data_IF_006487061077
#
_entry.id   IF_006487061077
#
_cell.length_a   1.000
_cell.length_b   1.000
_cell.length_c   1.000
_cell.angle_alpha   90.00
_cell.angle_beta   90.00
_cell.angle_gamma   90.00
#
_symmetry.space_group_name_H-M   'P 1'
#
loop_
_entity.id
_entity.type
_entity.pdbx_description
1 polymer ?
#
# COMPACT_ATOMS: atom_id res chain seq x y z
N UNK A 1 -13.73 -15.93 -10.84
CA UNK A 1 -14.50 -14.80 -11.86
C UNK A 1 -12.79 -14.38 -11.34
N UNK A 2 -11.62 -13.96 -12.42
CA UNK A 2 -10.43 -13.41 -12.87
C UNK A 2 -10.19 -12.18 -11.40
N UNK A 3 -9.48 -12.78 -10.64
CA UNK A 3 -8.92 -12.13 -9.88
C UNK A 3 -7.40 -11.15 -10.54
N UNK A 4 -7.94 -9.86 -11.33
CA UNK A 4 -6.92 -9.62 -12.51
C UNK A 4 -5.84 -8.63 -11.30
N UNK A 5 -4.83 -8.71 -11.09
CA UNK A 5 -4.21 -7.72 -10.42
C UNK A 5 -4.59 -6.34 -11.10
N UNK A 6 -4.31 -5.86 -12.62
CA UNK A 6 -5.03 -4.91 -12.81
C UNK A 6 -6.56 -4.18 -12.91
N UNK A 7 -7.36 -4.68 -12.03
CA UNK A 7 -8.74 -3.76 -11.93
C UNK A 7 -8.55 -3.20 -10.69
N UNK A 8 -8.57 -2.88 -10.09
CA UNK A 8 -8.39 -1.62 -9.08
C UNK A 8 -8.38 -0.47 -8.83
N UNK A 9 -9.37 0.27 -7.84
CA UNK A 9 -9.07 1.58 -8.45
C UNK A 9 -8.86 2.06 -6.76
N UNK A 10 -7.60 2.51 -7.39
CA UNK A 10 -6.53 2.82 -5.38
C UNK A 10 -7.27 3.65 -4.65
N UNK A 11 -7.47 3.63 -3.21
CA UNK A 11 -8.38 4.68 -2.25
C UNK A 11 -7.02 5.84 -2.10
N UNK A 12 -6.87 6.66 -2.92
CA UNK A 12 -5.89 8.17 -2.64
C UNK A 12 -6.52 8.83 -1.64
N UNK A 13 -5.76 9.14 -0.70
CA UNK A 13 -5.66 9.98 0.57
C UNK A 13 -5.08 10.98 0.69
N UNK A 14 -3.98 10.85 -0.09
CA UNK A 14 -2.95 12.55 -0.40
C UNK A 14 -2.84 12.38 -1.98
N UNK A 15 -1.59 13.37 -2.29
CA UNK A 15 -0.93 13.34 -3.62
C UNK A 15 0.38 12.69 -3.31
N UNK A 16 0.96 11.05 -3.92
CA UNK A 16 1.48 10.53 -4.27
C UNK A 16 3.48 11.22 -3.88
N UNK A 17 3.55 12.00 -4.15
CA UNK A 17 4.25 12.85 -3.87
C UNK A 17 4.66 13.42 -2.92
N UNK A 18 3.32 13.80 -1.97
CA UNK A 18 3.16 14.25 -0.33
C UNK A 18 3.43 13.09 0.26
N UNK A 19 2.85 11.83 0.32
CA UNK A 19 3.93 10.74 0.80
C UNK A 19 5.12 10.34 0.73
N UNK A 20 4.71 10.36 -0.66
CA UNK A 20 6.46 9.59 -0.48
C UNK A 20 7.72 10.41 -0.35
N UNK A 21 7.57 11.96 0.24
CA UNK A 21 8.19 13.04 0.55
C UNK A 21 8.10 12.92 1.86
N UNK A 22 7.23 12.50 2.88
CA UNK A 22 7.04 12.74 4.20
C UNK A 22 7.56 12.09 5.41
N UNK A 23 7.50 12.14 6.24
CA UNK A 23 8.12 11.41 7.58
C UNK A 23 7.60 10.16 7.23
N UNK A 24 8.05 9.03 7.25
CA UNK A 24 7.39 7.80 7.56
C UNK A 24 7.67 6.25 8.90
N UNK A 25 6.67 5.88 9.41
CA UNK A 25 7.15 4.90 10.41
C UNK A 25 6.83 3.21 9.62
N UNK A 26 7.53 2.68 10.24
CA UNK A 26 7.45 1.40 9.32
C UNK A 26 6.91 0.29 10.46
N UNK A 27 5.68 -0.37 9.85
CA UNK A 27 4.84 -1.14 10.72
C UNK A 27 4.52 -2.50 9.43
N UNK A 28 3.98 -3.76 10.11
CA UNK A 28 3.59 -4.50 9.80
C UNK A 28 2.19 -4.37 8.75
N UNK A 29 1.89 -4.80 8.66
CA UNK A 29 0.81 -4.88 7.25
C UNK A 29 -0.10 -5.09 7.91
N UNK A 30 -0.35 -5.94 8.95
CA UNK A 30 -1.63 -6.24 9.81
C UNK A 30 -1.90 -5.26 10.80
N UNK A 31 -0.94 -4.15 10.83
CA UNK A 31 -1.09 -2.99 11.86
C UNK A 31 -1.04 -1.83 11.29
N UNK A 32 -1.47 -2.09 9.71
CA UNK A 32 -1.31 -0.60 8.59
C UNK A 32 -2.68 -0.42 8.15
N UNK A 33 -3.52 -1.02 8.44
CA UNK A 33 -5.14 -0.88 8.22
C UNK A 33 -5.81 0.69 8.13
N UNK A 34 -5.75 1.71 7.24
CA UNK A 34 -6.69 2.28 7.71
C UNK A 34 -5.30 3.75 7.17
N UNK A 35 -3.77 3.64 7.29
CA UNK A 35 -2.74 3.85 7.17
C UNK A 35 -2.46 4.58 6.09
N UNK A 36 -1.87 5.91 5.70
CA UNK A 36 -1.22 5.97 4.53
C UNK A 36 -0.13 5.54 4.03
N UNK A 37 -0.18 4.51 2.73
CA UNK A 37 0.76 4.20 2.17
C UNK A 37 2.10 5.25 2.04
N UNK A 38 3.50 5.41 2.55
CA UNK A 38 4.71 6.46 1.66
C UNK A 38 5.14 5.65 0.88
N UNK A 39 5.33 4.62 0.74
CA UNK A 39 6.27 4.18 -0.72
C UNK A 39 5.16 3.04 -1.46
N UNK A 40 5.48 2.44 -2.61
CA UNK A 40 5.24 1.48 -3.53
C UNK A 40 5.35 -0.33 -3.30
N UNK A 41 4.47 -0.70 -3.11
CA UNK A 41 4.97 -2.39 -2.49
C UNK A 41 4.15 -3.30 -4.12
N UNK A 42 5.04 -3.84 -4.48
CA UNK A 42 4.77 -4.85 -5.73
C UNK A 42 5.10 -5.98 -5.40
N UNK A 43 4.11 -6.90 -5.93
CA UNK A 43 4.95 -8.29 -6.37
C UNK A 43 5.02 -8.60 -7.98
N UNK A 44 5.91 -9.47 -8.15
CA UNK A 44 7.01 -9.89 -8.89
C UNK A 44 6.93 -11.46 -9.08
N UNK A 45 6.74 -11.93 -10.13
CA UNK A 45 5.65 -11.39 -11.44
C UNK A 45 4.08 -11.50 -10.62
N UNK A 46 2.94 -10.69 -10.91
CA UNK A 46 3.48 -10.04 -12.38
C UNK A 46 3.67 -8.43 -13.13
N UNK A 47 4.27 -7.76 -11.43
CA UNK A 47 4.71 -6.81 -11.83
C UNK A 47 3.92 -5.29 -11.24
N UNK A 48 2.54 -6.02 -11.12
CA UNK A 48 1.35 -4.80 -10.58
C UNK A 48 1.58 -4.12 -9.50
N UNK A 49 1.63 -2.97 -8.81
CA UNK A 49 1.72 -2.22 -7.56
C UNK A 49 0.54 -2.95 -7.25
N UNK A 50 0.73 -3.43 -5.71
CA UNK A 50 -0.10 -3.95 -4.63
C UNK A 50 -0.65 -2.43 -3.97
N UNK A 51 0.85 -1.65 -3.24
CA UNK A 51 0.20 -0.36 -2.34
C UNK A 51 1.09 0.58 -3.77
N UNK A 52 0.69 1.86 -3.41
CA UNK A 52 1.13 3.33 -4.18
C UNK A 52 1.28 4.38 -2.94
N UNK A 53 2.35 4.75 -3.39
CA UNK A 53 1.99 6.25 -2.20
C UNK A 53 1.34 6.96 -2.15
N UNK A 54 0.30 7.75 -1.25
CA UNK A 54 -0.74 7.78 -0.68
C UNK A 54 -1.97 7.28 -0.93
N UNK A 55 -2.29 6.25 -1.07
CA UNK A 55 -3.06 4.91 -1.23
C UNK A 55 -3.44 4.15 0.33
N UNK A 56 -4.84 4.71 0.74
CA UNK A 56 -5.01 4.03 1.85
C UNK A 56 -4.50 2.53 1.83
N UNK A 57 -4.22 1.56 3.08
CA UNK A 57 -3.85 0.38 2.99
C UNK A 57 -5.68 -0.61 3.27
N UNK A 58 -6.41 -0.35 2.50
CA UNK A 58 -7.63 -1.51 2.96
C UNK A 58 -7.43 -3.29 3.16
N UNK A 59 -8.01 -3.95 3.40
CA UNK A 59 -8.35 -5.31 3.46
C UNK A 59 -8.20 -5.63 2.22
N UNK A 60 -8.45 -4.95 0.96
CA UNK A 60 -7.62 -5.60 -0.51
C UNK A 60 -5.75 -6.15 0.00
N UNK A 61 -5.21 -5.25 0.58
CA UNK A 61 -3.93 -5.19 0.31
C UNK A 61 -3.68 -6.28 1.66
N UNK A 62 -4.27 -6.39 2.85
CA UNK A 62 -4.24 -7.53 4.14
C UNK A 62 -4.09 -8.53 3.10
N UNK A 63 -5.01 -9.21 2.38
CA UNK A 63 -5.19 -10.49 1.63
C UNK A 63 -4.62 -10.51 0.39
N UNK A 64 -3.49 -9.77 -0.07
CA UNK A 64 -2.35 -10.07 -1.36
C UNK A 64 -0.99 -10.07 -0.43
N UNK A 65 -0.93 -9.55 0.41
CA UNK A 65 0.47 -9.51 1.04
C UNK A 65 0.88 -10.49 2.63
N UNK A 66 2.04 -10.62 2.76
CA UNK A 66 1.71 -11.76 3.72
C UNK A 66 1.87 -10.58 5.09
N UNK A 67 1.83 -11.14 6.08
CA UNK A 67 1.67 -10.62 7.06
C UNK A 67 2.62 -9.98 8.12
N UNK A 68 3.81 -10.75 7.74
CA UNK A 68 5.26 -9.99 8.08
C UNK A 68 5.82 -9.02 7.07
N UNK A 69 5.11 -8.45 6.17
CA UNK A 69 5.24 -7.35 5.04
C UNK A 69 5.40 -6.43 5.67
N UNK A 70 6.83 -5.76 6.35
CA UNK A 70 7.06 -4.47 6.69
C UNK A 70 6.21 -3.41 5.29
N UNK A 71 5.67 -2.57 6.07
CA UNK A 71 4.77 -1.37 4.91
C UNK A 71 5.89 -0.41 5.44
N UNK A 72 6.16 0.76 4.71
CA UNK A 72 6.09 2.52 5.07
C UNK A 72 4.63 3.02 5.13
N UNK A 73 4.81 3.65 6.12
CA UNK A 73 3.74 4.51 5.91
C UNK A 73 3.53 5.83 6.24
N UNK A 74 2.70 6.97 5.58
CA UNK A 74 2.78 8.20 6.25
C UNK A 74 3.07 8.77 7.78
N UNK A 75 4.11 9.14 8.49
CA UNK A 75 3.76 9.18 9.66
C UNK A 75 3.44 10.83 10.27
N UNK A 76 2.72 10.41 11.47
CA UNK A 76 2.20 11.61 12.22
C UNK A 76 3.19 12.70 12.16
#
# INVERSE_FOLDING_TARGET
LSDSYFCRRPQMRTLPKDAFFSRKEKLPIGQALGKISGCCIKKVPPGSPILIPGEEVTQWHLQRLSPDTVVEVVGE
#
